data_IF_614608471546
#
_entry.id   IF_614608471546
#
_cell.length_a   1.000
_cell.length_b   1.000
_cell.length_c   1.000
_cell.angle_alpha   90.00
_cell.angle_beta   90.00
_cell.angle_gamma   90.00
#
_symmetry.space_group_name_H-M   'P 1'
#
loop_
_entity.id
_entity.type
_entity.pdbx_description
1 polymer ?
#
# COMPACT_ATOMS: atom_id res chain seq x y z
N UNK A 1 13.40 -4.27 -3.29
CA UNK A 1 13.65 -4.26 -1.64
C UNK A 1 14.95 -4.42 -1.53
N UNK A 2 15.80 -4.11 -2.01
CA UNK A 2 17.67 -4.04 -1.26
C UNK A 2 17.60 -3.36 -0.76
N UNK A 3 17.28 -2.79 0.00
CA UNK A 3 17.42 -1.75 1.33
C UNK A 3 17.32 -2.60 2.65
N UNK A 4 15.78 -3.63 2.21
CA UNK A 4 15.78 -4.32 3.42
C UNK A 4 16.84 -5.23 3.64
N UNK A 5 16.96 -5.93 2.70
CA UNK A 5 18.22 -6.84 2.44
C UNK A 5 19.77 -6.11 3.17
N UNK A 6 20.16 -5.40 2.47
CA UNK A 6 21.06 -4.37 2.76
C UNK A 6 21.41 -3.98 3.94
N UNK A 7 20.57 -2.95 4.87
CA UNK A 7 20.00 -2.89 6.05
C UNK A 7 20.32 -3.35 7.25
N UNK A 8 19.17 -4.56 6.81
CA UNK A 8 18.92 -5.52 8.00
C UNK A 8 19.63 -6.83 7.74
N UNK A 9 19.76 -7.63 6.69
CA UNK A 9 20.38 -9.05 6.36
C UNK A 9 19.15 -9.58 6.07
N UNK A 10 17.64 -9.13 5.95
CA UNK A 10 16.10 -9.92 5.88
C UNK A 10 15.72 -10.05 4.72
N UNK A 11 14.89 -10.98 4.78
CA UNK A 11 13.94 -11.17 3.70
C UNK A 11 12.61 -10.35 3.41
N UNK A 12 12.58 -9.63 2.64
CA UNK A 12 11.43 -8.60 2.49
C UNK A 12 9.80 -9.98 2.66
N UNK A 13 9.20 -8.69 3.79
CA UNK A 13 7.92 -10.08 4.52
C UNK A 13 6.59 -9.32 3.39
N UNK A 14 6.69 -8.76 2.63
CA UNK A 14 5.61 -7.50 1.85
C UNK A 14 6.79 -7.58 0.64
N UNK A 15 5.93 -8.02 -0.57
CA UNK A 15 6.58 -8.22 -1.92
C UNK A 15 5.93 -6.84 -2.59
N UNK A 16 7.32 -6.13 -3.34
CA UNK A 16 6.97 -5.31 -3.83
C UNK A 16 6.15 -5.62 -5.63
N UNK A 17 4.99 -5.16 -5.65
CA UNK A 17 4.79 -5.15 -7.39
C UNK A 17 5.66 -5.31 -8.41
N UNK A 18 6.24 -5.78 -9.30
CA UNK A 18 7.10 -5.58 -10.25
C UNK A 18 6.65 -4.50 -11.13
N UNK A 19 7.65 -3.70 -11.06
CA UNK A 19 7.90 -2.38 -11.67
C UNK A 19 9.10 -1.85 -12.70
N UNK A 20 8.41 -1.92 -13.67
CA UNK A 20 9.28 -1.23 -14.67
C UNK A 20 9.55 0.12 -14.83
N UNK A 21 10.68 0.56 -15.10
CA UNK A 21 11.05 2.03 -14.88
C UNK A 21 11.30 2.25 -16.83
N UNK A 22 10.64 3.51 -17.30
CA UNK A 22 10.50 3.76 -18.37
C UNK A 22 12.10 4.60 -18.86
N UNK A 23 12.62 4.56 -17.62
CA UNK A 23 14.04 5.33 -17.91
C UNK A 23 15.26 4.40 -18.74
N UNK A 24 14.66 3.54 -18.06
CA UNK A 24 15.57 2.33 -18.64
C UNK A 24 15.38 1.85 -19.87
N UNK A 25 16.29 1.42 -20.46
CA UNK A 25 15.53 1.13 -22.32
C UNK A 25 15.44 -0.41 -22.24
N UNK A 26 15.60 -0.84 -21.66
CA UNK A 26 15.18 -2.09 -21.91
C UNK A 26 13.51 -2.47 -21.29
N UNK A 27 13.50 -2.03 -19.88
CA UNK A 27 12.53 -1.76 -18.99
C UNK A 27 10.98 -0.87 -20.34
N UNK A 28 11.42 0.11 -20.99
CA UNK A 28 10.58 1.38 -21.72
C UNK A 28 10.23 -0.02 -22.97
N UNK A 29 11.15 -0.33 -23.66
CA UNK A 29 10.65 -1.35 -24.67
C UNK A 29 9.99 -2.58 -24.48
N UNK A 30 10.32 -3.07 -23.49
CA UNK A 30 8.85 -4.12 -22.55
C UNK A 30 8.18 -3.62 -22.19
N UNK A 31 8.00 -2.01 -21.84
CA UNK A 31 6.58 -1.48 -21.58
C UNK A 31 5.72 -0.85 -23.38
N UNK A 32 6.22 -0.82 -24.13
CA UNK A 32 5.89 -0.53 -25.19
C UNK A 32 5.23 -1.54 -26.13
N UNK A 33 5.92 -2.76 -25.93
CA UNK A 33 5.56 -4.00 -26.60
C UNK A 33 4.50 -4.43 -25.86
N UNK A 34 4.14 -5.09 -24.57
CA UNK A 34 3.35 -5.05 -23.78
C UNK A 34 1.94 -4.30 -23.14
N UNK A 35 2.15 -3.07 -23.22
CA UNK A 35 1.41 -1.97 -23.06
C UNK A 35 -0.04 -2.15 -22.82
N UNK A 36 -1.14 -3.66 -23.71
CA UNK A 36 -1.99 -3.72 -23.72
C UNK A 36 -1.93 -4.39 -22.51
N UNK A 37 -1.27 -5.11 -21.38
CA UNK A 37 -1.25 -6.17 -20.44
C UNK A 37 -0.93 -5.61 -19.38
N UNK A 38 -0.31 -4.09 -19.25
CA UNK A 38 0.43 -3.27 -18.15
C UNK A 38 -0.68 -1.96 -17.64
N UNK A 39 -0.88 -1.56 -16.93
CA UNK A 39 -1.15 -0.55 -16.12
C UNK A 39 -0.01 0.46 -15.97
N UNK A 40 -0.13 1.74 -16.93
CA UNK A 40 1.36 2.75 -17.12
C UNK A 40 0.80 4.25 -16.92
N UNK A 41 1.45 4.60 -15.42
CA UNK A 41 0.98 5.87 -14.69
C UNK A 41 2.33 6.78 -14.83
N UNK A 42 2.01 7.93 -14.96
CA UNK A 42 3.15 8.86 -14.48
C UNK A 42 3.61 9.04 -12.91
N UNK A 43 5.10 9.47 -12.74
CA UNK A 43 5.27 9.51 -11.75
C UNK A 43 5.59 10.20 -11.14
N UNK A 44 5.14 11.10 -11.57
CA UNK A 44 4.70 12.62 -10.59
C UNK A 44 2.96 13.16 -10.58
N UNK A 45 2.43 12.17 -10.92
CA UNK A 45 1.05 12.27 -11.02
C UNK A 45 0.37 12.05 -9.82
N UNK A 46 -0.35 13.21 -9.52
CA UNK A 46 -1.45 12.69 -8.24
C UNK A 46 -2.56 13.18 -8.90
N UNK A 47 -3.96 12.33 -8.15
CA UNK A 47 -5.39 11.60 -8.51
C UNK A 47 -5.71 11.20 -9.79
N UNK A 48 -4.91 9.41 -10.02
CA UNK A 48 -5.13 8.76 -11.15
C UNK A 48 -5.26 9.55 -12.66
N UNK A 49 -5.00 10.68 -12.75
CA UNK A 49 -4.90 11.65 -14.09
C UNK A 49 -3.46 11.05 -14.41
N UNK A 50 -3.19 10.96 -15.71
CA UNK A 50 -2.11 10.49 -16.52
C UNK A 50 -1.28 8.64 -16.61
N UNK A 51 -2.98 8.02 -16.26
CA UNK A 51 -2.67 6.38 -15.93
C UNK A 51 -3.94 5.69 -17.18
N UNK A 52 -3.14 5.08 -17.70
CA UNK A 52 -3.41 3.74 -18.81
C UNK A 52 -3.74 2.79 -18.05
N UNK A 53 -4.64 1.87 -18.05
CA UNK A 53 -5.36 0.24 -17.70
C UNK A 53 -5.77 -0.01 -19.22
N UNK A 54 -4.14 -0.76 -19.64
CA UNK A 54 -4.02 -1.42 -21.09
C UNK A 54 -5.11 -2.32 -21.09
N UNK A 55 -5.51 -3.42 -20.57
CA UNK A 55 -6.83 -4.08 -20.58
C UNK A 55 -8.11 -3.81 -20.42
N UNK A 56 -8.33 -2.08 -20.21
CA UNK A 56 -9.45 -1.64 -20.60
C UNK A 56 -9.74 -0.14 -21.12
N UNK A 57 -8.26 -0.51 -22.17
CA UNK A 57 -7.98 0.79 -22.61
C UNK A 57 -7.83 0.28 -24.42
N UNK A 58 -9.06 1.09 -25.17
CA UNK A 58 -8.93 0.90 -26.54
C UNK A 58 -7.58 1.12 -27.75
N UNK A 59 -7.29 0.08 -28.91
CA UNK A 59 -6.28 0.11 -29.32
C UNK A 59 -5.31 1.91 -29.91
N UNK A 60 -6.48 2.67 -29.99
CA UNK A 60 -6.34 3.76 -30.05
C UNK A 60 -5.47 4.68 -29.48
N UNK A 61 -6.40 4.85 -27.79
CA UNK A 61 -5.82 5.09 -26.57
C UNK A 61 -4.20 4.28 -26.45
N UNK A 62 -4.16 3.51 -26.56
CA UNK A 62 -2.91 2.40 -26.38
C UNK A 62 -1.49 3.55 -26.58
N UNK A 63 -2.35 3.33 -28.29
CA UNK A 63 -1.19 3.76 -28.92
C UNK A 63 -0.52 5.33 -29.03
N UNK A 64 -2.04 6.48 -28.06
CA UNK A 64 -1.67 7.98 -27.92
C UNK A 64 -0.66 7.98 -26.61
N UNK A 65 -1.10 6.88 -25.77
CA UNK A 65 -0.29 6.82 -24.61
C UNK A 65 1.16 6.32 -25.20
N UNK A 66 1.29 5.54 -25.85
CA UNK A 66 2.99 5.41 -26.57
C UNK A 66 3.93 6.74 -27.29
N UNK A 67 2.95 7.22 -27.77
CA UNK A 67 3.51 8.29 -28.19
C UNK A 67 4.12 9.20 -26.75
N UNK A 68 3.34 9.25 -25.97
CA UNK A 68 3.28 10.32 -24.57
C UNK A 68 4.42 9.83 -24.20
N UNK A 69 4.60 8.57 -23.68
CA UNK A 69 6.01 7.87 -23.07
C UNK A 69 6.87 7.78 -23.61
N UNK A 70 7.18 7.48 -24.92
CA UNK A 70 8.54 7.80 -26.21
C UNK A 70 8.30 9.04 -26.07
N UNK A 71 7.61 10.31 -25.84
CA UNK A 71 8.46 11.92 -25.89
C UNK A 71 8.45 11.85 -24.33
N UNK A 72 8.27 11.01 -23.18
CA UNK A 72 8.45 12.05 -21.55
C UNK A 72 9.23 10.32 -21.11
N UNK A 73 9.79 9.44 -21.62
CA UNK A 73 10.31 8.20 -20.81
C UNK A 73 10.24 8.19 -19.25
N UNK A 74 11.68 8.96 -19.11
CA UNK A 74 11.81 9.26 -17.25
C UNK A 74 10.21 9.59 -16.80
N UNK A 75 9.07 10.24 -17.36
CA UNK A 75 8.01 10.59 -16.08
C UNK A 75 6.81 9.32 -15.94
N UNK A 76 7.52 7.77 -16.11
CA UNK A 76 6.25 6.69 -16.41
C UNK A 76 7.19 6.08 -15.54
N UNK A 77 6.19 4.92 -15.18
CA UNK A 77 6.35 3.28 -14.67
C UNK A 77 5.27 2.66 -15.39
N UNK A 78 5.54 1.22 -15.40
CA UNK A 78 4.57 0.42 -15.88
C UNK A 78 4.60 -0.70 -14.69
N UNK A 79 3.44 -1.47 -14.65
CA UNK A 79 3.14 -2.56 -13.91
C UNK A 79 2.25 -3.64 -14.31
N UNK A 80 2.62 -4.68 -13.53
CA UNK A 80 1.68 -5.68 -14.58
C UNK A 80 0.02 -5.38 -13.89
N UNK A 81 -1.30 -5.27 -14.19
CA UNK A 81 -2.48 -5.73 -14.36
C UNK A 81 -2.77 -5.99 -12.80
N UNK A 82 -2.89 -5.77 -11.48
CA UNK A 82 -3.23 -6.63 -10.48
C UNK A 82 -4.65 -6.84 -10.84
N UNK A 83 -4.88 -7.78 -9.99
CA UNK A 83 -6.52 -8.19 -9.59
C UNK A 83 -5.95 -7.86 -8.01
N UNK A 84 -6.62 -6.66 -7.96
CA UNK A 84 -7.32 -5.89 -6.59
C UNK A 84 -8.32 -6.84 -5.90
N UNK A 85 -8.30 -6.92 -4.62
CA UNK A 85 -9.31 -7.63 -3.65
C UNK A 85 -10.48 -6.75 -4.06
N UNK A 86 -11.36 -7.04 -3.32
CA UNK A 86 -12.63 -6.77 -3.54
C UNK A 86 -13.61 -6.87 -2.19
N UNK A 87 -13.82 -5.43 -1.57
CA UNK A 87 -14.87 -5.80 -0.68
C UNK A 87 -16.55 -5.91 -0.81
N UNK A 88 -17.41 -5.98 -0.24
CA UNK A 88 -18.40 -5.98 -0.52
C UNK A 88 -19.68 -4.56 -0.18
N UNK A 89 -19.69 -3.71 -0.73
CA UNK A 89 -19.99 -1.87 -0.91
C UNK A 89 -21.49 -2.47 -1.66
N UNK A 90 -22.10 -1.32 -0.89
CA UNK A 90 -23.43 -0.94 -1.12
C UNK A 90 -23.17 0.22 -2.22
N UNK A 91 -24.07 -0.13 -3.33
CA UNK A 91 -24.63 0.40 -4.67
C UNK A 91 -26.16 0.53 -4.91
N UNK A 92 -25.90 1.02 -6.01
CA UNK A 92 -27.55 1.30 -6.58
C UNK A 92 -28.26 -0.14 -6.35
N UNK A 93 -27.48 -0.95 -7.48
CA UNK A 93 -28.09 -2.16 -7.06
C UNK A 93 -28.36 -3.56 -6.03
N UNK A 94 -27.84 -3.05 -4.87
CA UNK A 94 -27.55 -3.37 -3.70
C UNK A 94 -26.20 -3.76 -2.97
N UNK A 95 -26.09 -4.81 -2.59
CA UNK A 95 -24.47 -5.36 -2.38
C UNK A 95 -23.73 -5.86 -3.36
N UNK A 96 -22.57 -5.35 -3.30
CA UNK A 96 -21.69 -5.90 -4.95
C UNK A 96 -20.64 -5.69 -4.65
N UNK A 97 -19.45 -6.50 -5.39
CA UNK A 97 -18.32 -6.66 -4.71
C UNK A 97 -17.37 -5.30 -5.48
N UNK A 98 -16.32 -4.42 -4.90
CA UNK A 98 -15.89 -3.42 -5.34
C UNK A 98 -14.18 -3.44 -5.14
N UNK A 99 -13.13 -3.04 -5.53
CA UNK A 99 -11.94 -3.06 -5.26
C UNK A 99 -11.49 -2.08 -4.09
N UNK A 100 -10.47 -2.35 -3.48
CA UNK A 100 -10.30 -1.91 -2.42
C UNK A 100 -9.04 -1.64 -2.33
N UNK A 101 -8.39 -0.67 -1.44
CA UNK A 101 -6.32 -0.74 -1.49
C UNK A 101 -6.36 0.30 0.03
N UNK A 102 -5.61 -0.69 0.79
CA UNK A 102 -5.47 0.09 2.24
C UNK A 102 -4.26 0.79 2.19
N UNK A 103 -4.49 2.03 2.72
CA UNK A 103 -3.15 2.61 3.54
C UNK A 103 -2.86 2.90 5.29
N UNK A 104 -1.84 1.65 5.33
CA UNK A 104 -1.76 1.64 7.25
C UNK A 104 -0.69 2.43 7.60
N UNK A 105 -0.27 2.85 8.80
CA UNK A 105 0.82 4.27 9.01
C UNK A 105 1.52 3.48 10.04
N UNK A 106 3.13 3.53 9.52
CA UNK A 106 3.73 3.46 10.24
C UNK A 106 4.26 4.65 11.18
N UNK A 107 4.44 4.75 12.35
CA UNK A 107 4.73 5.54 13.26
C UNK A 107 6.80 5.12 13.70
N UNK A 108 7.52 6.14 13.34
CA UNK A 108 9.31 6.00 13.94
C UNK A 108 9.17 7.50 14.73
N UNK A 109 9.71 6.94 15.65
CA UNK A 109 10.47 7.84 16.58
C UNK A 109 11.28 6.81 17.32
N UNK A 110 12.12 7.00 18.77
CA UNK A 110 12.65 6.00 19.58
C UNK A 110 12.52 4.53 19.26
N UNK A 111 11.24 4.09 19.07
CA UNK A 111 10.67 2.93 18.65
C UNK A 111 9.93 3.03 17.01
N UNK A 112 9.51 1.98 16.68
CA UNK A 112 8.31 2.18 15.46
C UNK A 112 7.49 1.12 16.15
N UNK A 113 6.25 1.66 15.51
CA UNK A 113 5.06 1.08 16.27
C UNK A 113 4.03 1.32 14.78
N UNK A 114 2.83 0.41 15.03
CA UNK A 114 2.18 0.47 13.86
C UNK A 114 0.52 0.80 14.51
N UNK A 115 -0.15 1.81 13.72
CA UNK A 115 -1.50 2.09 14.36
C UNK A 115 -2.34 1.04 14.12
N UNK A 116 -3.54 0.32 14.88
CA UNK A 116 -4.03 -0.77 14.61
C UNK A 116 -5.82 -0.32 13.84
N UNK A 117 -5.27 -0.06 12.05
CA UNK A 117 -6.46 0.58 11.26
C UNK A 117 -5.40 1.33 9.79
N UNK A 118 -6.43 2.01 9.75
CA UNK A 118 -5.94 2.83 8.01
C UNK A 118 -6.82 2.88 7.12
N UNK A 119 -6.50 4.25 6.33
CA UNK A 119 -7.51 4.24 5.20
C UNK A 119 -7.34 2.94 4.93
N UNK A 120 -8.65 2.66 4.18
CA UNK A 120 -9.59 2.25 3.53
C UNK A 120 -10.03 2.64 2.20
N UNK A 121 -9.61 2.56 0.97
CA UNK A 121 -10.37 3.75 -0.19
C UNK A 121 -11.09 2.51 -1.16
N UNK A 122 -12.12 2.98 -2.03
CA UNK A 122 -12.85 2.21 -2.75
C UNK A 122 -13.65 2.89 -3.92
N UNK A 123 -13.20 1.36 -5.02
CA UNK A 123 -13.39 2.24 -6.15
C UNK A 123 -14.69 1.92 -6.50
N UNK A 124 -15.85 3.08 -6.86
CA UNK A 124 -17.22 2.99 -6.23
C UNK A 124 -17.89 2.37 -7.65
N UNK A 125 -17.03 3.03 -8.93
CA UNK A 125 -17.23 2.83 -9.96
C UNK A 125 -17.19 0.83 -10.47
N UNK A 126 -17.95 0.08 -11.28
CA UNK A 126 -18.21 -1.36 -11.45
C UNK A 126 -16.80 -1.56 -12.16
N UNK A 127 -16.32 -2.31 -12.11
CA UNK A 127 -14.95 -2.68 -12.94
C UNK A 127 -13.82 -2.00 -13.21
N UNK A 128 -14.09 -0.72 -12.02
CA UNK A 128 -12.58 0.06 -11.88
C UNK A 128 -11.98 -0.07 -10.90
N UNK A 129 -10.66 -0.03 -10.92
CA UNK A 129 -9.25 0.01 -10.46
C UNK A 129 -8.97 1.10 -9.87
N UNK A 130 -9.64 2.57 -10.16
CA UNK A 130 -9.35 3.42 -9.33
C UNK A 130 -10.28 3.83 -8.47
N UNK A 131 -9.01 3.65 -6.85
CA UNK A 131 -9.68 4.17 -5.94
C UNK A 131 -9.71 5.46 -5.58
N UNK A 132 -9.24 5.92 -6.04
CA UNK A 132 -9.11 7.48 -5.77
C UNK A 132 -10.11 8.33 -5.85
N UNK A 133 -10.31 9.56 -4.76
CA UNK A 133 -10.99 10.36 -4.52
C UNK A 133 -11.99 10.93 -5.27
N UNK A 134 -10.97 11.88 -6.32
CA UNK A 134 -11.13 13.15 -7.02
C UNK A 134 -11.67 12.39 -8.17
N UNK A 135 -11.58 11.01 -8.66
CA UNK A 135 -12.27 10.03 -9.48
C UNK A 135 -13.17 9.05 -9.26
N UNK A 136 -14.75 9.84 -8.01
CA UNK A 136 -15.77 9.06 -7.41
C UNK A 136 -14.70 7.40 -6.81
N UNK A 137 -13.43 7.99 -5.55
CA UNK A 137 -13.42 6.95 -5.03
C UNK A 137 -14.31 7.28 -3.85
N UNK A 138 -14.55 6.27 -2.91
CA UNK A 138 -14.73 6.62 -1.63
C UNK A 138 -14.14 6.11 -0.58
N UNK A 139 -14.39 6.14 0.72
CA UNK A 139 -13.91 5.33 1.70
C UNK A 139 -14.23 4.15 2.72
N UNK A 140 -13.83 3.08 3.61
CA UNK A 140 -14.44 2.56 4.25
C UNK A 140 -13.28 2.88 5.36
N UNK A 141 -14.11 2.23 6.43
CA UNK A 141 -13.67 2.08 8.27
C UNK A 141 -12.93 0.61 7.83
N UNK A 142 -11.83 0.98 8.82
CA UNK A 142 -10.68 -0.60 8.18
C UNK A 142 -10.44 -0.63 10.08
N UNK A 143 -11.55 -1.93 10.38
CA UNK A 143 -11.47 -2.78 12.01
C UNK A 143 -10.11 -3.88 11.56
N UNK A 144 -9.46 -3.87 13.07
CA UNK A 144 -8.78 -4.41 13.01
C UNK A 144 -9.29 -5.27 14.49
N UNK A 145 -9.21 -6.77 14.21
CA UNK A 145 -10.21 -7.40 15.10
C UNK A 145 -8.81 -7.50 16.74
N UNK A 146 -9.17 -7.31 17.71
CA UNK A 146 -8.01 -7.46 19.01
C UNK A 146 -8.24 -9.19 18.84
N UNK A 147 -6.95 -9.61 18.69
CA UNK A 147 -6.74 -11.27 19.28
C UNK A 147 -6.07 -11.24 20.77
N UNK A 148 -6.64 -12.41 21.09
CA UNK A 148 -7.56 -12.67 22.94
C UNK A 148 -6.73 -11.96 23.55
N UNK A 149 -6.93 -10.92 24.09
CA UNK A 149 -5.57 -10.10 25.03
C UNK A 149 -4.41 -11.02 25.78
N UNK A 150 -3.00 -10.75 25.30
CA UNK A 150 -1.98 -11.01 26.18
C UNK A 150 -2.46 -10.12 27.76
N UNK A 151 -2.89 -10.97 28.87
CA UNK A 151 -2.90 -10.32 29.92
C UNK A 151 -1.17 -9.79 30.76
N UNK A 152 -1.21 -8.58 30.61
CA UNK A 152 0.27 -8.25 31.31
C UNK A 152 0.79 -9.15 32.54
N UNK A 153 1.47 -9.73 32.30
CA UNK A 153 2.21 -10.30 33.37
C UNK A 153 2.20 -9.45 34.66
N UNK A 154 1.15 -9.58 35.58
CA UNK A 154 1.88 -8.38 36.67
C UNK A 154 3.09 -8.75 37.23
N UNK A 155 3.76 -7.24 37.28
CA UNK A 155 5.33 -6.95 37.79
C UNK A 155 4.77 -7.61 39.27
N UNK A 156 5.14 -8.67 39.96
CA UNK A 156 5.17 -8.89 41.57
C UNK A 156 6.02 -7.73 42.00
N UNK A 157 5.07 -7.08 43.33
CA UNK A 157 6.19 -5.98 43.88
C UNK A 157 7.35 -7.17 44.75
N UNK A 158 8.32 -6.48 44.15
CA UNK A 158 9.47 -6.38 44.73
C UNK A 158 9.09 -6.29 45.99
N UNK A 159 9.43 -7.24 47.49
CA UNK A 159 9.12 -6.82 48.71
C UNK A 159 10.91 -6.45 48.87
N UNK A 160 10.52 -5.33 49.11
CA UNK A 160 11.39 -4.59 49.65
C UNK A 160 11.68 -5.09 51.43
N UNK A 161 12.70 -6.16 51.90
CA UNK A 161 12.93 -6.38 52.84
C UNK A 161 13.84 -5.07 53.73
N UNK A 162 13.46 -4.09 55.00
CA UNK A 162 13.33 -3.39 55.41
C UNK A 162 14.28 -4.07 56.58
N UNK A 163 15.41 -4.12 56.44
CA UNK A 163 16.37 -4.53 57.78
C UNK A 163 16.26 -3.53 58.70
N UNK A 164 15.32 -3.29 59.69
CA UNK A 164 15.18 -2.30 61.34
C UNK A 164 17.03 -2.58 61.61
N UNK A 165 17.79 -2.09 61.43
CA UNK A 165 18.87 -1.54 62.51
C UNK A 165 18.55 -1.50 63.99
N UNK A 166 18.53 -2.48 64.94
CA UNK A 166 18.34 -1.53 66.50
C UNK A 166 19.58 -0.66 66.71
N UNK A 167 19.21 0.52 67.83
CA UNK A 167 20.36 1.23 68.36
C UNK A 167 20.67 0.55 69.47
N UNK A 168 22.41 0.57 69.39
CA UNK A 168 22.95 0.75 70.41
C UNK A 168 23.04 1.93 71.57
N UNK A 169 22.57 1.70 72.87
CA UNK A 169 22.64 2.62 74.16
C UNK A 169 22.93 2.18 74.83
N UNK A 170 24.33 2.17 75.60
CA UNK A 170 24.72 2.13 77.38
C UNK A 170 25.08 0.92 77.81
#
# INVERSE_FOLDING_TARGET
PKMIEFYLGEKPILKNVPTFMCRNKDDLQYTLDHMKDLVVKEVHGAGGYGMLIGPASTQAEIEDFKRAVIAKPDGYIAQPTLSLSTSPTFVEAGIAPRHIDLRPFVLSAKEVQMVPGGLTRVALKEGSLVVNSSQGGGTKDTWILESERRTPKAQTPSQTQSQTQAPSAA
#
